data_IF_650876844993
#
_entry.id   IF_650876844993
#
_cell.length_a   1.000
_cell.length_b   1.000
_cell.length_c   1.000
_cell.angle_alpha   90.00
_cell.angle_beta   90.00
_cell.angle_gamma   90.00
#
_symmetry.space_group_name_H-M   'P 1'
#
loop_
_entity.id
_entity.type
_entity.pdbx_description
1 polymer ?
#
# COMPACT_ATOMS: atom_id res chain seq x y z
N UNK A 1 -0.47 22.14 -19.18
CA UNK A 1 0.09 21.82 -17.75
C UNK A 1 -0.50 20.39 -17.32
N UNK A 2 -0.36 19.14 -18.32
CA UNK A 2 -0.45 17.66 -18.24
C UNK A 2 0.45 17.14 -18.91
N UNK A 3 1.30 16.54 -18.43
CA UNK A 3 2.34 14.93 -19.18
C UNK A 3 3.40 15.75 -19.51
N UNK A 4 4.23 16.31 -18.95
CA UNK A 4 5.80 16.28 -19.18
C UNK A 4 6.60 15.11 -18.76
N UNK A 5 5.78 14.31 -17.83
CA UNK A 5 6.46 13.37 -17.39
C UNK A 5 6.56 11.70 -17.85
N UNK A 6 5.23 11.76 -19.06
CA UNK A 6 4.91 10.44 -19.69
C UNK A 6 5.99 10.97 -21.09
N UNK A 7 6.12 11.92 -21.79
CA UNK A 7 6.65 11.71 -23.03
C UNK A 7 8.56 11.54 -22.55
N UNK A 8 9.07 11.84 -21.57
CA UNK A 8 10.25 11.55 -21.17
C UNK A 8 9.95 10.24 -20.95
N UNK A 9 9.30 9.75 -19.96
CA UNK A 9 9.49 7.84 -19.95
C UNK A 9 9.55 7.21 -20.98
N UNK A 10 8.79 7.39 -22.48
CA UNK A 10 8.40 6.76 -23.08
C UNK A 10 9.84 6.71 -23.93
N UNK A 11 10.40 8.35 -24.01
CA UNK A 11 11.79 8.22 -24.62
C UNK A 11 12.66 7.34 -24.31
N UNK A 12 13.02 7.35 -22.69
CA UNK A 12 13.84 6.48 -22.18
C UNK A 12 13.53 5.22 -22.40
N UNK A 13 12.29 4.74 -22.68
CA UNK A 13 12.33 3.22 -22.72
C UNK A 13 12.68 3.06 -24.53
N UNK A 14 11.97 3.83 -25.29
CA UNK A 14 12.71 3.43 -26.81
C UNK A 14 14.45 3.36 -26.87
N UNK A 15 15.09 4.65 -26.32
CA UNK A 15 16.44 4.47 -25.90
C UNK A 15 17.28 3.15 -25.45
N UNK A 16 16.27 2.19 -24.29
CA UNK A 16 16.66 0.50 -23.21
C UNK A 16 16.07 -0.16 -24.17
N UNK A 17 15.25 -0.34 -25.19
CA UNK A 17 14.52 -1.41 -25.81
C UNK A 17 14.22 -1.60 -27.35
N UNK A 18 14.96 0.04 -28.15
CA UNK A 18 14.58 0.54 -29.19
C UNK A 18 13.94 0.18 -30.04
N UNK A 19 12.40 0.21 -29.43
CA UNK A 19 11.53 0.14 -29.91
C UNK A 19 10.20 1.14 -29.08
N UNK A 20 9.45 2.03 -29.60
CA UNK A 20 8.19 2.33 -29.11
C UNK A 20 7.14 1.17 -28.46
N UNK A 21 7.17 1.40 -27.06
CA UNK A 21 6.33 0.48 -26.50
C UNK A 21 4.72 0.55 -27.14
N UNK A 22 3.30 -0.47 -27.21
CA UNK A 22 2.53 -0.41 -28.21
C UNK A 22 1.92 0.40 -26.56
N UNK A 23 0.94 0.82 -26.61
CA UNK A 23 -0.74 1.82 -27.06
C UNK A 23 -1.01 1.07 -25.61
N UNK A 24 -1.35 -0.14 -25.42
CA UNK A 24 -1.51 -1.13 -25.01
C UNK A 24 -1.02 -1.23 -23.24
N UNK A 25 0.38 -1.31 -23.75
CA UNK A 25 1.76 -1.37 -22.63
C UNK A 25 1.00 0.27 -21.24
N UNK A 26 1.41 1.22 -22.63
CA UNK A 26 1.04 2.10 -21.73
C UNK A 26 0.15 2.72 -20.78
N UNK A 27 -0.72 2.17 -21.78
CA UNK A 27 -2.15 2.41 -20.86
C UNK A 27 -2.50 1.35 -19.47
N UNK A 28 -2.08 0.26 -19.58
CA UNK A 28 -2.12 -0.97 -18.49
C UNK A 28 -1.05 -0.57 -17.66
N UNK A 29 0.24 0.00 -17.55
CA UNK A 29 1.48 0.52 -16.57
C UNK A 29 0.95 1.82 -15.98
N UNK A 30 -0.31 2.66 -16.96
CA UNK A 30 -0.52 4.14 -16.48
C UNK A 30 -1.84 4.16 -15.57
N UNK A 31 -2.98 3.31 -16.19
CA UNK A 31 -4.27 3.53 -15.34
C UNK A 31 -4.53 1.84 -14.83
N UNK A 32 -4.50 0.89 -15.61
CA UNK A 32 -4.65 -0.40 -15.30
C UNK A 32 -4.12 -0.76 -13.72
N UNK A 33 -2.41 -0.60 -13.74
CA UNK A 33 -1.95 -0.64 -12.73
C UNK A 33 -2.15 -0.14 -11.54
N UNK A 34 -1.99 1.31 -11.15
CA UNK A 34 -2.27 2.14 -10.10
C UNK A 34 -3.85 2.09 -9.83
N UNK A 35 -4.80 1.68 -10.69
CA UNK A 35 -6.64 1.34 -10.51
C UNK A 35 -6.50 0.18 -9.51
N UNK A 36 -5.84 -1.09 -9.87
CA UNK A 36 -5.97 -2.31 -9.55
C UNK A 36 -5.29 -1.99 -7.85
N UNK A 37 -4.43 -1.19 -8.10
CA UNK A 37 -3.69 -1.53 -6.23
C UNK A 37 -4.39 -0.30 -5.66
N UNK A 38 -5.66 0.71 -6.14
CA UNK A 38 -6.25 1.37 -5.32
C UNK A 38 -7.62 0.65 -4.81
N UNK A 39 -7.96 -0.27 -5.89
CA UNK A 39 -9.40 -1.44 -5.11
C UNK A 39 -8.94 -2.83 -4.52
N UNK A 40 -7.41 -3.04 -4.56
CA UNK A 40 -7.28 -4.29 -3.83
C UNK A 40 -6.85 -3.11 -2.45
N UNK A 41 -6.52 -1.90 -1.71
CA UNK A 41 -6.55 -1.06 -1.00
C UNK A 41 -7.60 -0.66 -0.55
N UNK A 42 -8.88 -0.33 -1.19
CA UNK A 42 -9.72 -0.36 -0.55
C UNK A 42 -10.79 -1.56 0.17
N UNK A 43 -9.97 -2.64 -0.75
CA UNK A 43 -11.08 -3.63 -0.31
C UNK A 43 -10.47 -4.61 1.14
N UNK A 44 -8.96 -4.24 1.16
CA UNK A 44 -7.96 -4.49 2.02
C UNK A 44 -8.44 -3.62 3.47
N UNK A 45 -8.86 -2.33 3.01
CA UNK A 45 -9.68 -1.07 4.78
C UNK A 45 -10.92 -1.98 4.74
N UNK A 46 -11.57 -2.59 3.85
CA UNK A 46 -13.24 -2.54 4.23
C UNK A 46 -13.49 -3.93 4.98
N UNK A 47 -12.07 -5.13 4.33
CA UNK A 47 -12.44 -6.63 5.36
C UNK A 47 -11.25 -6.18 6.60
N UNK A 48 -10.59 -5.57 6.76
CA UNK A 48 -9.68 -5.25 8.19
C UNK A 48 -10.91 -4.88 9.13
N UNK A 49 -11.39 -3.73 9.00
CA UNK A 49 -12.58 -3.16 8.94
C UNK A 49 -13.64 -4.09 9.91
N UNK A 50 -13.85 -5.27 8.98
CA UNK A 50 -14.99 -6.20 9.23
C UNK A 50 -14.62 -7.38 10.14
N UNK A 51 -13.36 -7.75 9.86
CA UNK A 51 -13.18 -8.64 10.32
C UNK A 51 -12.26 -8.80 12.38
N UNK A 52 -12.82 -9.28 13.40
CA UNK A 52 -12.26 -8.95 14.24
C UNK A 52 -11.28 -10.06 14.47
N UNK A 53 -10.18 -9.01 14.88
CA UNK A 53 -8.70 -9.89 15.10
C UNK A 53 -8.40 -11.29 16.01
N UNK A 54 -8.91 -12.50 15.62
CA UNK A 54 -8.27 -13.22 16.41
C UNK A 54 -7.79 -14.85 15.87
N UNK A 55 -7.31 -15.60 16.76
CA UNK A 55 -5.72 -15.60 16.68
C UNK A 55 -6.18 -17.44 16.96
N UNK A 56 -5.49 -18.81 15.99
CA UNK A 56 -6.01 -20.05 16.81
C UNK A 56 -4.92 -20.39 17.73
N UNK A 57 -5.82 -20.94 18.83
CA UNK A 57 -4.97 -21.30 19.78
C UNK A 57 -4.62 -22.89 20.16
N UNK A 58 -3.69 -24.04 20.19
CA UNK A 58 -3.89 -25.19 20.97
C UNK A 58 -4.12 -25.12 22.30
N UNK A 59 -5.02 -25.48 22.95
CA UNK A 59 -5.79 -25.59 24.11
C UNK A 59 -6.15 -26.98 24.68
N UNK A 60 -5.63 -28.06 25.01
CA UNK A 60 -5.49 -29.16 25.45
C UNK A 60 -7.02 -28.99 26.71
N UNK A 61 -8.02 -28.12 27.32
CA UNK A 61 -8.50 -27.91 27.89
C UNK A 61 -9.67 -27.63 27.22
N UNK A 62 -9.78 -27.53 26.16
CA UNK A 62 -10.73 -26.81 25.32
C UNK A 62 -12.13 -28.04 24.86
N UNK A 63 -13.25 -27.58 24.87
CA UNK A 63 -14.78 -28.32 24.64
C UNK A 63 -14.31 -28.87 23.27
N UNK A 64 -14.10 -28.01 22.68
CA UNK A 64 -13.79 -28.61 21.02
C UNK A 64 -12.41 -29.66 20.57
N UNK A 65 -11.22 -30.10 21.68
CA UNK A 65 -10.23 -30.80 21.78
C UNK A 65 -10.04 -32.03 20.69
N UNK A 66 -9.92 -32.04 19.61
CA UNK A 66 -8.37 -31.17 18.95
C UNK A 66 -8.16 -30.32 18.01
N UNK A 67 -9.41 -29.74 18.33
CA UNK A 67 -9.75 -28.45 17.01
C UNK A 67 -8.81 -27.47 17.70
N UNK A 68 -8.48 -26.31 16.97
CA UNK A 68 -8.53 -25.11 17.47
C UNK A 68 -9.18 -24.50 17.30
N UNK A 69 -8.79 -23.34 18.82
CA UNK A 69 -9.81 -22.88 19.78
C UNK A 69 -9.54 -21.39 19.19
N UNK A 70 -10.32 -20.38 18.59
CA UNK A 70 -10.12 -18.82 18.06
C UNK A 70 -10.32 -18.14 19.25
N UNK A 71 -9.46 -17.20 19.19
CA UNK A 71 -9.07 -16.38 20.52
C UNK A 71 -8.81 -14.84 20.64
N UNK A 72 -9.99 -13.88 20.70
CA UNK A 72 -9.23 -12.78 20.51
C UNK A 72 -8.01 -12.11 21.02
N UNK A 73 -7.13 -11.11 20.32
CA UNK A 73 -6.33 -10.63 19.96
C UNK A 73 -6.22 -9.47 21.29
N UNK A 74 -5.34 -9.66 22.49
CA UNK A 74 -5.41 -8.45 23.69
C UNK A 74 -5.55 -6.97 22.62
N UNK A 75 -6.37 -6.12 23.39
CA UNK A 75 -6.24 -4.63 22.63
C UNK A 75 -4.76 -4.19 22.24
N UNK A 76 -3.80 -4.29 23.04
CA UNK A 76 -2.58 -3.55 22.76
C UNK A 76 -1.46 -4.11 20.98
N UNK A 77 -2.45 -5.31 20.88
CA UNK A 77 -2.14 -5.57 19.57
C UNK A 77 -2.03 -4.41 18.31
N UNK A 78 -3.15 -3.95 18.67
CA UNK A 78 -3.44 -2.43 17.46
C UNK A 78 -3.07 -1.82 17.73
N UNK A 79 -2.22 -1.37 18.88
CA UNK A 79 -0.98 -0.68 19.00
C UNK A 79 0.49 -0.78 18.20
N UNK A 80 0.30 -2.41 18.22
CA UNK A 80 1.45 -2.48 17.42
C UNK A 80 1.71 -2.71 16.28
N UNK A 81 0.57 -3.19 15.41
CA UNK A 81 -0.16 -3.32 13.88
C UNK A 81 -0.29 -1.55 13.61
N UNK A 82 -0.32 -0.92 14.22
CA UNK A 82 -0.30 0.50 13.70
C UNK A 82 0.81 1.39 13.69
N UNK A 83 1.90 1.05 14.82
CA UNK A 83 3.40 1.33 14.64
C UNK A 83 4.30 0.45 13.16
N UNK A 84 3.90 -1.00 13.16
CA UNK A 84 4.56 -1.59 12.00
C UNK A 84 4.32 -1.40 11.13
N UNK A 85 2.91 -1.02 10.42
CA UNK A 85 2.46 -0.59 9.01
C UNK A 85 2.22 0.43 8.93
N UNK A 86 2.16 1.78 10.15
CA UNK A 86 1.83 3.48 9.90
C UNK A 86 2.88 3.98 9.88
N UNK A 87 4.07 3.54 10.34
CA UNK A 87 5.81 3.92 10.24
C UNK A 87 6.29 4.10 9.00
N UNK A 88 6.37 3.02 8.05
CA UNK A 88 6.43 2.98 6.79
C UNK A 88 5.78 3.30 5.76
N UNK A 89 4.42 3.60 5.62
CA UNK A 89 3.46 4.17 5.36
C UNK A 89 3.50 5.56 5.14
N UNK A 90 3.44 6.07 5.95
CA UNK A 90 4.02 7.53 6.65
C UNK A 90 5.29 8.52 6.38
N UNK A 91 6.06 7.67 6.25
CA UNK A 91 7.77 8.04 5.86
C UNK A 91 7.52 8.48 4.88
N UNK A 92 6.93 8.26 3.71
CA UNK A 92 7.21 8.94 2.17
C UNK A 92 6.06 10.00 1.91
N UNK A 93 4.74 10.60 2.40
CA UNK A 93 3.96 11.53 3.05
C UNK A 93 4.97 12.48 3.49
N UNK A 94 5.31 12.16 4.82
CA UNK A 94 5.90 13.27 5.72
C UNK A 94 7.16 13.70 5.25
N UNK A 95 8.16 12.96 4.36
CA UNK A 95 9.17 13.18 3.77
C UNK A 95 9.06 14.51 2.60
N UNK A 96 7.78 14.23 1.92
CA UNK A 96 7.15 14.86 0.91
C UNK A 96 6.94 16.24 1.32
N UNK A 97 6.12 16.15 2.38
CA UNK A 97 5.55 17.45 3.36
C UNK A 97 6.63 17.83 3.74
N UNK A 98 7.66 17.77 4.44
CA UNK A 98 8.89 18.49 4.81
C UNK A 98 9.88 19.01 3.83
N UNK A 99 9.52 18.16 2.56
CA UNK A 99 10.75 18.45 1.30
C UNK A 99 9.78 20.02 0.52
N UNK A 100 8.40 20.06 0.71
CA UNK A 100 7.47 21.34 0.36
C UNK A 100 7.57 22.33 1.08
N UNK A 101 7.69 21.93 2.32
CA UNK A 101 7.59 23.21 3.40
C UNK A 101 8.67 24.05 2.71
N UNK A 102 10.43 22.90 3.01
CA UNK A 102 11.40 23.62 3.04
C UNK A 102 11.31 24.08 1.50
N UNK A 103 11.20 23.81 0.59
CA UNK A 103 11.37 24.29 -0.71
C UNK A 103 10.22 25.79 -0.86
N UNK A 104 9.06 26.10 -0.31
CA UNK A 104 8.56 27.09 -0.22
C UNK A 104 9.07 28.08 0.60
N UNK A 105 9.63 27.77 2.10
CA UNK A 105 10.19 28.60 3.03
C UNK A 105 11.74 29.05 2.34
N UNK A 106 12.27 28.06 1.65
CA UNK A 106 13.72 28.76 0.52
C UNK A 106 13.27 29.48 -0.48
N UNK A 107 11.92 29.94 -1.02
CA UNK A 107 11.33 30.66 -2.45
C UNK A 107 10.78 31.88 -1.36
N UNK A 108 11.02 32.14 -0.23
CA UNK A 108 10.67 33.61 0.19
C UNK A 108 12.09 34.00 0.67
#
# INVERSE_FOLDING_TARGET
MKTFLCCRFNEDLVFMVGYKPGIFWQVTWRFISPLIVLVILIFYMVTQTQKELTYLVWDPESEEFPALASVPYPSWINAVVFLLAGVPSLAVPVYALCRLVFVYCKKK
#
